data_IF_266607751573
#
_entry.id   IF_266607751573
#
_cell.length_a   1.000
_cell.length_b   1.000
_cell.length_c   1.000
_cell.angle_alpha   90.00
_cell.angle_beta   90.00
_cell.angle_gamma   90.00
#
_symmetry.space_group_name_H-M   'P 1'
#
loop_
_entity.id
_entity.type
_entity.pdbx_description
1 polymer ?
#
# COMPACT_ATOMS: atom_id res chain seq x y z
N UNK A 1 -36.01 -9.99 57.78
CA UNK A 1 -36.07 -10.76 56.49
C UNK A 1 -36.04 -10.39 55.16
N UNK A 2 -36.62 -9.23 54.72
CA UNK A 2 -36.51 -8.26 53.55
C UNK A 2 -35.14 -7.97 53.21
N UNK A 3 -34.75 -7.20 53.61
CA UNK A 3 -33.01 -6.59 53.59
C UNK A 3 -32.23 -7.16 52.81
N UNK A 4 -32.64 -8.77 53.60
CA UNK A 4 -30.90 -9.91 52.83
C UNK A 4 -31.54 -10.06 51.59
N UNK A 5 -32.92 -10.17 50.70
CA UNK A 5 -33.82 -10.25 49.62
C UNK A 5 -33.63 -9.19 49.00
N UNK A 6 -33.23 -8.06 49.50
CA UNK A 6 -33.42 -6.94 48.55
C UNK A 6 -31.57 -6.86 48.33
N UNK A 7 -30.72 -7.32 49.08
CA UNK A 7 -29.09 -7.21 48.65
C UNK A 7 -28.90 -7.80 47.68
N UNK A 8 -29.78 -9.61 47.69
CA UNK A 8 -29.46 -10.44 46.69
C UNK A 8 -29.75 -9.60 45.28
N UNK A 9 -30.67 -9.03 45.34
CA UNK A 9 -31.64 -8.73 43.68
C UNK A 9 -30.83 -7.61 43.54
N UNK A 10 -30.73 -6.44 44.23
CA UNK A 10 -29.31 -5.49 43.61
C UNK A 10 -28.24 -6.53 43.38
N UNK A 11 -27.32 -7.43 44.19
CA UNK A 11 -26.54 -8.19 43.25
C UNK A 11 -26.56 -8.60 42.19
N UNK A 12 -27.63 -9.40 41.90
CA UNK A 12 -28.07 -10.04 40.69
C UNK A 12 -28.09 -9.03 39.77
N UNK A 13 -28.88 -7.76 39.83
CA UNK A 13 -29.15 -6.85 39.15
C UNK A 13 -28.15 -6.42 38.98
N UNK A 14 -26.80 -5.99 39.19
CA UNK A 14 -25.58 -5.59 39.03
C UNK A 14 -25.14 -6.56 38.27
N UNK A 15 -24.88 -7.92 38.35
CA UNK A 15 -24.25 -8.91 37.78
C UNK A 15 -24.93 -8.65 36.14
N UNK A 16 -26.14 -8.59 35.80
CA UNK A 16 -27.19 -9.09 34.92
C UNK A 16 -26.16 -7.58 33.78
N UNK A 17 -26.51 -6.15 34.55
CA UNK A 17 -26.46 -5.23 33.90
C UNK A 17 -24.59 -5.10 33.40
N UNK A 18 -23.28 -5.88 34.53
CA UNK A 18 -22.26 -5.67 33.53
C UNK A 18 -22.39 -7.17 32.41
N UNK A 19 -23.33 -8.13 32.83
CA UNK A 19 -23.16 -8.80 31.70
C UNK A 19 -23.69 -8.70 30.41
N UNK A 20 -24.84 -7.74 30.25
CA UNK A 20 -25.63 -6.95 29.29
C UNK A 20 -24.66 -6.00 28.41
N UNK A 21 -23.44 -5.50 29.58
CA UNK A 21 -22.75 -4.09 29.37
C UNK A 21 -21.23 -4.71 28.58
N UNK A 22 -20.67 -6.10 29.05
CA UNK A 22 -19.58 -6.88 28.51
C UNK A 22 -20.40 -7.35 26.55
N UNK A 23 -21.40 -7.72 26.89
CA UNK A 23 -22.20 -8.27 25.26
C UNK A 23 -22.02 -7.14 24.51
N UNK A 24 -22.51 -6.16 25.17
CA UNK A 24 -22.55 -4.89 23.86
C UNK A 24 -21.47 -4.39 22.84
N UNK A 25 -20.77 -4.54 23.78
CA UNK A 25 -18.89 -3.91 23.42
C UNK A 25 -17.98 -5.02 22.18
N UNK A 26 -19.06 -6.16 22.18
CA UNK A 26 -17.90 -7.41 21.02
C UNK A 26 -18.99 -6.62 19.65
N UNK A 27 -20.21 -6.52 19.20
CA UNK A 27 -20.47 -6.51 18.37
C UNK A 27 -20.36 -5.30 18.19
N UNK A 28 -20.22 -3.96 18.04
CA UNK A 28 -18.95 -2.95 17.29
C UNK A 28 -18.07 -3.09 17.28
N UNK A 29 -17.39 -3.74 18.06
CA UNK A 29 -15.71 -3.90 17.84
C UNK A 29 -15.80 -4.98 16.37
N UNK A 30 -16.00 -5.86 16.19
CA UNK A 30 -16.24 -6.52 15.43
C UNK A 30 -17.05 -5.57 13.73
N UNK A 31 -17.66 -5.32 14.40
CA UNK A 31 -18.12 -4.82 12.50
C UNK A 31 -17.10 -3.38 12.23
N UNK A 32 -16.32 -2.37 13.35
CA UNK A 32 -15.22 -2.13 12.91
C UNK A 32 -14.33 -1.86 12.65
N UNK A 33 -13.62 -3.85 12.69
CA UNK A 33 -12.76 -4.15 11.90
C UNK A 33 -13.36 -4.76 10.55
N UNK A 34 -14.36 -5.16 10.38
CA UNK A 34 -14.46 -5.37 8.99
C UNK A 34 -14.66 -4.12 7.89
N UNK A 35 -15.13 -2.86 8.70
CA UNK A 35 -15.37 -1.75 7.98
C UNK A 35 -14.08 -1.27 7.64
N UNK A 36 -12.79 -1.11 8.77
CA UNK A 36 -11.58 -0.90 8.33
C UNK A 36 -11.01 -1.98 7.61
N UNK A 37 -11.06 -3.04 7.16
CA UNK A 37 -10.62 -3.88 6.07
C UNK A 37 -11.34 -3.71 4.93
N UNK A 38 -12.23 -3.19 4.72
CA UNK A 38 -13.48 -2.84 3.39
C UNK A 38 -12.43 -1.35 3.25
N UNK A 39 -12.66 -1.18 4.08
CA UNK A 39 -11.57 0.39 3.72
C UNK A 39 -10.52 0.34 3.33
N UNK A 40 -9.33 -0.72 3.44
CA UNK A 40 -8.03 -1.12 3.35
C UNK A 40 -8.28 -1.11 2.14
N UNK A 41 -8.89 -2.21 1.31
CA UNK A 41 -9.21 -3.14 0.57
C UNK A 41 -9.63 -1.86 -0.86
N UNK A 42 -10.67 -1.16 -0.60
CA UNK A 42 -10.99 -0.09 -1.38
C UNK A 42 -9.67 1.14 -1.57
N UNK A 43 -8.95 1.23 -0.89
CA UNK A 43 -7.74 1.99 -0.91
C UNK A 43 -6.85 1.65 -1.68
N UNK A 44 -6.23 -0.02 -1.61
CA UNK A 44 -5.44 -0.44 -2.08
C UNK A 44 -5.74 -1.02 -3.92
N UNK A 45 -6.81 -1.15 -3.86
CA UNK A 45 -7.54 -1.44 -5.28
C UNK A 45 -7.44 -0.26 -6.36
N UNK A 46 -7.80 1.30 -5.44
CA UNK A 46 -7.23 2.19 -5.94
C UNK A 46 -6.44 2.80 -6.39
N UNK A 47 -5.16 2.53 -5.54
CA UNK A 47 -4.19 2.48 -5.85
C UNK A 47 -3.58 1.82 -6.95
N UNK A 48 -3.34 0.50 -6.85
CA UNK A 48 -3.62 -0.49 -8.28
C UNK A 48 -3.67 -0.09 -9.29
N UNK A 49 -4.96 0.39 -9.47
CA UNK A 49 -5.39 1.17 -10.53
C UNK A 49 -4.77 2.79 -11.23
N UNK A 50 -4.49 2.76 -10.20
CA UNK A 50 -3.40 4.38 -10.17
C UNK A 50 -2.33 4.13 -10.79
N UNK A 51 -1.72 2.84 -10.27
CA UNK A 51 -0.34 2.20 -10.24
C UNK A 51 0.16 1.94 -11.74
N UNK A 52 -1.44 1.18 -12.12
CA UNK A 52 -1.18 0.34 -13.48
C UNK A 52 -1.57 0.79 -15.01
N UNK A 53 -2.78 1.80 -14.56
CA UNK A 53 -3.48 2.25 -15.11
C UNK A 53 -3.41 3.90 -15.74
N UNK A 54 -2.42 4.34 -14.78
CA UNK A 54 -1.92 5.95 -14.89
C UNK A 54 -0.02 6.14 -15.65
N UNK A 55 0.10 6.95 -16.71
CA UNK A 55 1.72 7.10 -16.70
C UNK A 55 2.30 7.91 -15.80
N UNK A 56 1.56 8.48 -14.72
CA UNK A 56 2.09 9.87 -13.70
C UNK A 56 2.34 10.95 -14.72
N UNK A 57 3.07 12.19 -14.04
CA UNK A 57 3.68 13.17 -14.94
C UNK A 57 4.79 13.97 -14.12
N UNK A 58 6.16 14.19 -15.11
CA UNK A 58 5.61 13.78 -16.33
C UNK A 58 6.06 12.76 -16.77
N UNK A 59 4.78 12.04 -18.06
CA UNK A 59 4.66 10.27 -18.59
C UNK A 59 6.04 10.11 -18.62
N UNK A 60 6.75 10.71 -19.36
CA UNK A 60 8.39 9.57 -19.45
C UNK A 60 9.55 9.49 -18.38
N UNK A 61 8.96 9.78 -16.95
CA UNK A 61 9.81 10.13 -15.96
C UNK A 61 10.85 9.00 -15.86
N UNK A 62 10.43 7.76 -16.60
CA UNK A 62 11.45 6.33 -16.35
C UNK A 62 12.41 6.67 -17.31
N UNK A 63 12.21 7.50 -18.48
CA UNK A 63 13.51 7.57 -19.63
C UNK A 63 13.81 8.98 -19.29
N UNK A 64 13.40 9.71 -18.96
CA UNK A 64 13.73 10.81 -18.76
C UNK A 64 15.36 11.52 -17.72
N UNK A 65 16.05 11.03 -17.78
CA UNK A 65 17.44 11.53 -17.24
C UNK A 65 17.38 12.38 -16.34
N UNK A 66 16.75 13.83 -16.96
CA UNK A 66 16.67 14.94 -16.05
C UNK A 66 15.02 15.08 -14.68
N UNK A 67 14.19 14.16 -14.81
CA UNK A 67 13.25 13.84 -14.07
C UNK A 67 14.06 13.00 -12.82
N UNK A 68 13.62 14.08 -11.93
CA UNK A 68 14.25 13.79 -10.15
C UNK A 68 12.85 13.39 -9.47
N UNK A 69 13.61 12.72 -8.52
CA UNK A 69 12.27 13.28 -6.89
C UNK A 69 11.40 14.09 -6.75
N UNK A 70 12.24 15.69 -7.16
CA UNK A 70 11.88 16.43 -6.62
C UNK A 70 10.96 17.04 -7.46
N UNK A 71 10.90 16.61 -9.36
CA UNK A 71 10.48 17.36 -10.17
C UNK A 71 8.93 16.13 -10.66
N UNK A 72 9.02 15.19 -10.26
CA UNK A 72 8.08 13.64 -10.27
C UNK A 72 6.45 14.53 -9.54
N UNK A 73 5.52 15.26 -10.16
CA UNK A 73 4.55 15.38 -9.51
C UNK A 73 3.38 14.22 -9.16
N UNK A 74 3.44 13.52 -10.43
CA UNK A 74 2.90 12.25 -10.06
C UNK A 74 2.98 10.63 -10.37
N UNK A 75 2.72 9.91 -9.59
CA UNK A 75 3.28 8.61 -10.18
C UNK A 75 1.87 7.35 -10.77
N UNK A 76 2.89 7.19 -11.49
CA UNK A 76 2.05 5.76 -12.20
C UNK A 76 3.07 4.92 -12.98
N UNK A 77 2.62 3.90 -13.21
CA UNK A 77 3.69 3.13 -14.29
C UNK A 77 3.06 2.57 -15.51
N UNK A 78 1.94 2.95 -15.70
CA UNK A 78 1.62 2.70 -17.37
C UNK A 78 2.38 3.20 -18.25
N UNK A 79 2.26 2.70 -19.31
CA UNK A 79 3.16 3.27 -20.78
C UNK A 79 2.29 4.62 -21.20
N UNK A 80 2.64 5.13 -21.66
CA UNK A 80 2.20 6.72 -22.21
C UNK A 80 1.65 5.84 -23.75
N UNK A 81 -0.18 5.89 -23.69
CA UNK A 81 0.01 5.74 -25.09
C UNK A 81 0.19 4.34 -25.06
N UNK A 82 0.40 3.40 -24.29
CA UNK A 82 0.09 2.36 -24.08
C UNK A 82 -1.06 1.46 -23.99
N UNK A 83 -1.88 0.26 -24.23
CA UNK A 83 -2.73 -0.46 -23.64
C UNK A 83 -2.84 -0.40 -22.21
N UNK A 84 -3.99 -0.43 -21.58
CA UNK A 84 -4.28 -0.49 -20.15
C UNK A 84 -3.45 -2.20 -19.70
N UNK A 85 -2.69 -2.07 -18.50
CA UNK A 85 -2.00 -3.06 -17.46
C UNK A 85 -0.50 -2.96 -17.83
N UNK A 86 0.08 -2.98 -19.53
CA UNK A 86 0.87 -2.16 -20.27
C UNK A 86 2.00 -1.23 -18.94
N UNK A 87 3.14 -1.87 -18.16
CA UNK A 87 3.43 -1.08 -17.48
C UNK A 87 4.99 -0.51 -18.11
N UNK A 88 5.84 0.63 -17.86
CA UNK A 88 6.50 0.95 -18.71
C UNK A 88 7.94 0.31 -18.14
N UNK A 89 8.97 -0.33 -18.94
CA UNK A 89 9.88 -1.15 -17.99
C UNK A 89 11.17 -0.07 -17.53
N UNK A 90 11.24 1.07 -18.19
CA UNK A 90 12.19 2.07 -17.98
C UNK A 90 11.52 2.72 -16.36
N UNK A 91 10.53 2.86 -16.27
CA UNK A 91 9.77 3.27 -14.80
C UNK A 91 9.68 2.14 -14.38
N UNK A 92 9.66 0.79 -13.59
CA UNK A 92 9.97 -0.56 -13.41
C UNK A 92 11.64 -0.13 -13.02
N UNK A 93 12.84 -0.21 -13.83
CA UNK A 93 13.58 -0.05 -13.54
C UNK A 93 14.43 0.96 -12.48
N UNK A 94 13.52 2.12 -12.49
CA UNK A 94 13.95 2.92 -11.45
C UNK A 94 13.30 3.19 -10.35
N UNK A 95 12.41 1.87 -9.85
CA UNK A 95 11.93 1.24 -8.64
C UNK A 95 13.16 0.23 -8.02
N UNK A 96 13.95 -0.30 -9.03
CA UNK A 96 14.37 -1.51 -8.67
C UNK A 96 16.13 -1.40 -8.56
N UNK A 97 16.60 -1.09 -6.72
CA UNK A 97 17.75 -1.00 -6.87
C UNK A 97 18.86 -2.14 -6.94
N UNK A 98 18.84 -2.79 -8.29
CA UNK A 98 19.67 -3.69 -8.66
C UNK A 98 21.07 -3.71 -7.97
N UNK A 99 21.05 -4.32 -7.20
CA UNK A 99 22.90 -4.69 -6.73
C UNK A 99 23.94 -4.53 -7.93
N UNK A 100 23.34 -5.20 -8.68
CA UNK A 100 24.52 -5.42 -9.84
C UNK A 100 24.73 -3.84 -10.26
N UNK A 101 23.84 -3.17 -10.84
CA UNK A 101 24.06 -1.30 -11.20
C UNK A 101 23.54 -0.33 -10.71
N UNK A 102 24.13 -0.09 -9.59
CA UNK A 102 23.74 1.24 -9.11
C UNK A 102 22.49 2.38 -10.09
N UNK A 103 21.59 2.39 -9.47
CA UNK A 103 20.29 3.12 -10.05
C UNK A 103 20.96 4.68 -9.16
N UNK A 104 20.67 5.57 -10.65
CA UNK A 104 21.65 6.85 -10.13
C UNK A 104 19.89 7.68 -10.49
N UNK A 105 18.70 7.08 -10.34
CA UNK A 105 17.62 7.75 -10.38
C UNK A 105 16.74 7.45 -9.15
N UNK A 106 16.89 7.19 -8.18
CA UNK A 106 15.99 5.71 -7.60
C UNK A 106 15.06 6.80 -6.88
N UNK A 107 13.69 6.37 -6.90
CA UNK A 107 12.35 6.93 -6.28
C UNK A 107 12.08 6.01 -5.07
N UNK A 108 12.06 7.34 -4.04
CA UNK A 108 12.02 6.63 -2.37
C UNK A 108 10.33 6.49 -2.27
N UNK A 109 10.34 4.69 -1.39
CA UNK A 109 8.87 4.41 -1.21
C UNK A 109 8.59 5.89 -0.14
N UNK A 110 8.81 6.17 0.75
CA UNK A 110 8.43 7.64 1.61
C UNK A 110 7.44 8.26 0.52
N UNK A 111 8.27 8.96 -0.90
CA UNK A 111 8.05 9.46 -2.01
C UNK A 111 7.14 9.00 -2.79
N UNK A 112 7.26 8.23 -3.15
CA UNK A 112 5.95 7.43 -3.75
C UNK A 112 4.55 7.31 -2.70
N UNK A 113 4.78 7.17 -1.61
CA UNK A 113 3.28 7.30 -0.47
C UNK A 113 3.03 8.68 -0.96
N UNK A 114 3.51 9.25 -1.05
CA UNK A 114 3.73 11.07 -0.81
C UNK A 114 2.55 11.24 -1.97
N UNK A 115 3.28 10.38 -3.18
CA UNK A 115 2.55 11.06 -4.51
C UNK A 115 1.49 10.68 -4.83
N UNK A 116 1.31 9.19 -3.86
CA UNK A 116 -0.17 8.40 -3.95
C UNK A 116 -1.15 8.98 -2.66
N UNK A 117 -0.90 9.81 -2.45
CA UNK A 117 -1.72 10.82 -1.14
C UNK A 117 -2.18 9.92 0.29
N UNK A 118 -1.03 9.03 0.71
CA UNK A 118 -1.19 8.22 1.74
C UNK A 118 -0.44 7.84 2.44
N UNK A 119 0.89 8.95 2.91
CA UNK A 119 1.96 8.72 3.59
C UNK A 119 1.20 9.00 5.19
N UNK A 120 0.27 9.60 5.08
CA UNK A 120 -0.01 10.13 6.87
C UNK A 120 -0.77 9.27 6.92
N UNK A 121 -1.80 8.32 6.77
CA UNK A 121 -2.53 7.37 6.70
C UNK A 121 -2.34 6.40 6.70
N UNK A 122 -1.35 5.83 6.02
CA UNK A 122 -1.54 3.67 5.44
C UNK A 122 0.51 3.78 5.51
N UNK A 123 0.75 2.94 5.64
CA UNK A 123 2.08 1.93 5.39
C UNK A 123 2.09 1.97 3.96
N UNK A 124 2.96 2.12 3.08
CA UNK A 124 3.13 1.77 1.92
C UNK A 124 4.23 0.75 1.74
N UNK A 125 3.93 -0.22 0.53
CA UNK A 125 4.81 -1.09 0.65
C UNK A 125 4.79 -2.07 -1.02
N UNK A 126 5.54 -1.46 -2.11
CA UNK A 126 5.39 -2.00 -3.64
C UNK A 126 6.23 -3.14 -3.57
N UNK A 127 6.12 -4.54 -4.05
CA UNK A 127 6.70 -5.63 -4.19
C UNK A 127 6.28 -5.85 -5.68
N UNK A 128 7.41 -6.33 -6.63
CA UNK A 128 7.47 -7.12 -7.68
C UNK A 128 8.36 -7.96 -7.73
N UNK A 129 7.56 -8.98 -8.65
CA UNK A 129 8.16 -10.44 -8.74
C UNK A 129 8.55 -10.46 -9.85
N UNK A 130 9.45 -10.65 -10.37
CA UNK A 130 9.30 -11.44 -12.04
C UNK A 130 8.57 -12.80 -12.06
N UNK A 131 8.13 -13.10 -12.63
CA UNK A 131 7.86 -14.34 -13.51
C UNK A 131 8.97 -15.58 -14.03
N UNK A 132 9.57 -14.98 -13.99
CA UNK A 132 10.64 -15.73 -14.78
C UNK A 132 11.99 -15.03 -14.49
N UNK A 133 12.88 -16.04 -14.51
CA UNK A 133 14.18 -15.78 -13.34
C UNK A 133 15.32 -15.77 -14.92
N UNK A 134 15.94 -14.24 -14.99
CA UNK A 134 16.74 -14.25 -16.04
C UNK A 134 18.32 -13.78 -15.25
N UNK A 135 19.40 -14.53 -16.01
CA UNK A 135 20.78 -14.54 -15.57
C UNK A 135 21.48 -13.63 -16.40
N UNK A 136 22.24 -12.35 -16.43
CA UNK A 136 22.54 -11.70 -17.74
C UNK A 136 24.12 -12.06 -16.59
N UNK A 137 24.92 -12.33 -17.70
CA UNK A 137 26.33 -12.69 -17.85
C UNK A 137 27.22 -11.11 -18.61
N UNK A 138 28.17 -10.37 -18.22
CA UNK A 138 28.86 -9.39 -18.48
C UNK A 138 29.78 -9.89 -19.76
N UNK A 139 29.81 -10.18 -20.93
CA UNK A 139 30.69 -10.94 -22.17
C UNK A 139 31.86 -9.58 -22.01
N UNK A 140 32.97 -10.25 -21.41
CA UNK A 140 34.26 -9.51 -21.37
C UNK A 140 34.81 -9.06 -23.13
N UNK A 141 34.61 -8.23 -23.51
CA UNK A 141 35.61 -7.27 -24.52
C UNK A 141 36.41 -7.97 -25.13
N UNK A 142 36.53 -8.89 -25.98
CA UNK A 142 37.14 -9.67 -26.92
C UNK A 142 37.84 -8.63 -28.46
N UNK A 143 38.82 -7.81 -27.71
CA UNK A 143 39.68 -7.24 -29.48
C UNK A 143 40.04 -8.19 -30.12
N UNK A 144 39.56 -8.35 -31.48
CA UNK A 144 39.95 -9.10 -32.52
C UNK A 144 40.81 -7.92 -33.18
#
# INVERSE_FOLDING_TARGET
MNTALEYLAVGILLVAVILAASHMLEAPSRTLETVRGEQLLTVAERLMDKILLTPGYPPDWGSNVYVTEANLTDFGLALQGGAPYIVDPDKVMRLANLTALPNPLPVNASSLAELLGIKDQYGFKLVMRPMVNAQVEVLDWVEG
#
